data_IF_241538763336
#
_entry.id   IF_241538763336
#
_cell.length_a   1.000
_cell.length_b   1.000
_cell.length_c   1.000
_cell.angle_alpha   90.00
_cell.angle_beta   90.00
_cell.angle_gamma   90.00
#
_symmetry.space_group_name_H-M   'P 1'
#
loop_
_entity.id
_entity.type
_entity.pdbx_description
1 polymer ?
#
# COMPACT_ATOMS: atom_id res chain seq x y z
N UNK A 1 20.87 -8.91 -11.73
CA UNK A 1 20.62 -9.16 -10.52
C UNK A 1 19.80 -10.20 -10.63
N UNK A 2 19.94 -11.70 -10.22
CA UNK A 2 19.19 -12.53 -10.60
C UNK A 2 18.58 -12.23 -8.88
N UNK A 3 16.82 -12.12 -9.75
CA UNK A 3 15.71 -12.40 -8.25
C UNK A 3 15.11 -13.45 -8.57
N UNK A 4 15.59 -14.71 -9.76
CA UNK A 4 14.87 -16.18 -9.45
C UNK A 4 14.65 -16.38 -7.94
N UNK A 5 14.03 -16.18 -6.90
CA UNK A 5 14.15 -16.32 -5.72
C UNK A 5 12.12 -16.64 -5.63
N UNK A 6 11.60 -17.74 -5.38
CA UNK A 6 10.29 -18.17 -5.24
C UNK A 6 9.75 -16.97 -4.30
N UNK A 7 8.69 -16.71 -4.53
CA UNK A 7 8.21 -15.09 -3.26
C UNK A 7 7.94 -16.13 -2.25
N UNK A 8 8.44 -15.63 -0.65
CA UNK A 8 8.10 -16.79 0.16
C UNK A 8 6.52 -16.44 0.76
N UNK A 9 5.66 -16.17 -0.14
CA UNK A 9 4.41 -16.12 0.12
C UNK A 9 3.47 -16.43 -1.02
N UNK A 10 2.68 -17.42 -1.27
CA UNK A 10 1.86 -17.77 -2.00
C UNK A 10 0.73 -16.90 -2.81
N UNK A 11 0.35 -16.43 -3.83
CA UNK A 11 -0.69 -16.02 -4.17
C UNK A 11 -1.76 -16.08 -2.89
N UNK A 12 -2.28 -17.27 -2.36
CA UNK A 12 -3.75 -17.23 -1.44
C UNK A 12 -2.94 -16.81 -0.35
N UNK A 13 -2.11 -17.05 0.36
CA UNK A 13 -1.43 -16.38 1.46
C UNK A 13 -2.19 -14.73 1.45
N UNK A 14 -1.64 -14.23 0.20
CA UNK A 14 -1.75 -12.80 0.27
C UNK A 14 -3.31 -12.31 -0.18
N UNK A 15 -4.32 -13.39 -0.07
CA UNK A 15 -5.66 -13.15 -0.84
C UNK A 15 -6.44 -13.01 0.87
N UNK A 16 -5.35 -14.12 1.84
CA UNK A 16 -6.06 -14.35 3.21
C UNK A 16 -5.79 -13.40 4.13
N UNK A 17 -4.41 -12.78 3.92
CA UNK A 17 -3.65 -11.10 4.45
C UNK A 17 -4.79 -10.29 4.13
N UNK A 18 -4.68 -9.87 2.73
CA UNK A 18 -5.77 -9.01 2.22
C UNK A 18 -8.06 -8.93 2.23
N UNK A 19 -7.59 -9.90 3.07
CA UNK A 19 -9.06 -10.54 3.31
C UNK A 19 -10.08 -8.96 3.54
N UNK A 20 -9.42 -8.27 4.12
CA UNK A 20 -9.84 -7.11 4.97
C UNK A 20 -8.93 -6.08 5.16
N UNK A 21 -9.69 -4.85 5.40
CA UNK A 21 -8.48 -3.87 5.22
C UNK A 21 -7.67 -3.44 6.47
N UNK A 22 -8.08 -4.11 7.66
CA UNK A 22 -7.82 -4.25 9.07
C UNK A 22 -6.55 -5.26 8.82
N UNK A 23 -6.42 -6.31 8.74
CA UNK A 23 -5.19 -7.41 8.45
C UNK A 23 -4.31 -7.17 7.67
N UNK A 24 -4.59 -6.23 6.34
CA UNK A 24 -3.50 -5.80 5.36
C UNK A 24 -3.18 -4.87 5.76
N UNK A 25 -3.32 -3.53 6.37
CA UNK A 25 -2.67 -2.70 6.81
C UNK A 25 -2.14 -3.17 7.98
N UNK A 26 -2.21 -4.09 9.26
CA UNK A 26 -1.31 -4.28 9.59
C UNK A 26 0.15 -5.28 9.64
N UNK A 27 -0.78 -5.77 8.73
CA UNK A 27 0.43 -6.61 8.05
C UNK A 27 1.06 -5.55 6.94
N UNK A 28 1.05 -4.76 6.45
CA UNK A 28 2.00 -3.75 5.66
C UNK A 28 2.91 -3.27 6.52
N UNK A 29 2.17 -2.48 7.49
CA UNK A 29 3.07 -2.11 9.08
C UNK A 29 4.11 -3.21 9.44
N UNK A 30 3.48 -3.92 9.65
CA UNK A 30 4.89 -5.10 10.12
C UNK A 30 6.05 -5.65 9.22
N UNK A 31 5.67 -5.39 7.76
CA UNK A 31 6.57 -5.34 6.99
C UNK A 31 7.46 -4.34 6.30
N UNK A 32 7.20 -2.96 7.13
CA UNK A 32 7.65 -1.68 6.93
C UNK A 32 7.18 -0.66 5.47
N UNK A 33 6.29 -1.80 4.84
CA UNK A 33 5.52 -0.98 4.12
C UNK A 33 4.43 -0.01 4.03
N UNK A 34 3.70 0.06 5.35
CA UNK A 34 2.99 1.09 6.10
C UNK A 34 4.24 1.60 6.76
N UNK A 35 3.84 3.13 7.23
CA UNK A 35 4.47 3.46 8.28
C UNK A 35 3.91 3.03 9.85
N UNK A 36 4.50 2.86 10.77
CA UNK A 36 3.95 2.48 12.13
C UNK A 36 3.65 4.14 13.09
N UNK A 37 4.56 4.81 12.38
CA UNK A 37 3.77 6.05 13.30
C UNK A 37 4.02 7.52 12.35
N UNK A 38 3.45 8.55 12.74
CA UNK A 38 3.63 9.46 11.45
C UNK A 38 3.75 10.99 12.87
N UNK A 39 4.93 12.05 12.33
CA UNK A 39 5.25 13.07 13.05
C UNK A 39 4.69 14.36 12.14
N UNK A 40 3.70 15.12 12.50
CA UNK A 40 2.80 16.58 11.82
C UNK A 40 4.38 17.46 11.74
N UNK A 41 3.69 17.42 10.26
CA UNK A 41 4.69 19.12 9.96
C UNK A 41 5.38 20.27 11.04
N UNK A 42 3.83 20.32 12.28
CA UNK A 42 4.04 21.03 13.39
C UNK A 42 4.39 20.49 14.68
N UNK A 43 5.35 19.61 14.25
CA UNK A 43 6.13 18.92 15.14
C UNK A 43 5.53 17.90 15.88
N UNK A 44 4.17 17.91 16.03
CA UNK A 44 3.14 16.66 17.22
C UNK A 44 3.08 15.27 16.63
N UNK A 45 3.16 14.22 17.37
CA UNK A 45 2.97 12.94 17.17
C UNK A 45 1.26 13.30 16.33
N UNK A 46 0.91 12.30 15.50
CA UNK A 46 -0.29 11.84 15.00
C UNK A 46 -1.15 10.73 15.63
N UNK A 47 -2.03 10.57 15.53
CA UNK A 47 -2.91 9.36 15.96
C UNK A 47 -3.49 8.43 14.56
N UNK A 48 -3.30 6.79 15.09
CA UNK A 48 -4.10 6.22 13.51
C UNK A 48 -5.11 6.34 14.05
N UNK A 49 -6.35 6.17 13.15
CA UNK A 49 -7.23 5.91 13.63
C UNK A 49 -8.57 6.00 12.32
N UNK A 50 -9.30 4.91 11.81
CA UNK A 50 -10.44 4.95 11.04
C UNK A 50 -11.40 6.16 10.82
N UNK A 51 -10.86 6.37 9.43
CA UNK A 51 -12.00 7.48 8.92
C UNK A 51 -12.22 7.24 7.25
N UNK A 52 -13.38 6.25 7.25
CA UNK A 52 -14.09 6.27 6.26
C UNK A 52 -14.02 7.27 5.39
N UNK A 53 -14.15 8.47 4.77
CA UNK A 53 -14.74 9.09 4.17
C UNK A 53 -13.17 9.30 3.20
N UNK A 54 -11.96 8.60 3.68
CA UNK A 54 -10.81 8.12 2.69
C UNK A 54 -10.27 6.99 2.19
N UNK A 55 -9.91 7.07 1.25
CA UNK A 55 -9.97 6.05 0.40
C UNK A 55 -9.13 4.73 1.05
N UNK A 56 -8.14 4.45 2.03
CA UNK A 56 -8.35 3.30 3.00
C UNK A 56 -8.61 3.24 4.35
N UNK A 57 -9.75 4.20 4.05
CA UNK A 57 -10.31 3.74 5.32
C UNK A 57 -9.78 4.27 6.72
N UNK A 58 -8.82 4.47 6.59
CA UNK A 58 -7.49 5.30 8.05
C UNK A 58 -6.48 6.30 7.45
N UNK A 59 -6.41 6.88 8.78
CA UNK A 59 -6.08 8.28 8.29
C UNK A 59 -4.95 8.51 9.91
N UNK A 60 -4.17 9.57 9.67
CA UNK A 60 -3.05 10.29 10.89
C UNK A 60 -3.86 11.57 11.00
N UNK A 61 -4.16 11.83 12.08
CA UNK A 61 -4.73 13.12 12.97
C UNK A 61 -3.10 13.78 13.86
N UNK A 62 -3.35 14.84 13.27
CA UNK A 62 -2.52 15.55 14.35
C UNK A 62 -2.70 15.55 15.67
N UNK A 63 -2.52 15.49 16.79
CA UNK A 63 -2.66 15.26 17.83
C UNK A 63 -2.56 16.20 18.71
N UNK A 64 -1.93 17.64 18.05
CA UNK A 64 -1.45 19.09 18.88
C UNK A 64 -3.13 20.13 18.61
N UNK A 65 -3.78 20.06 19.74
CA UNK A 65 -5.08 20.75 20.22
C UNK A 65 -5.26 21.92 18.98
N UNK A 66 -4.65 22.11 18.71
CA UNK A 66 -4.72 23.78 17.14
C UNK A 66 -4.37 23.45 16.31
N UNK A 67 -3.72 22.19 16.01
CA UNK A 67 -3.77 21.26 14.44
C UNK A 67 -4.82 20.57 14.44
N UNK A 68 -5.22 20.98 13.00
CA UNK A 68 -6.33 19.62 12.52
C UNK A 68 -5.93 19.21 11.45
N UNK A 69 -4.24 18.93 11.00
CA UNK A 69 -4.05 18.29 9.89
C UNK A 69 -4.10 17.17 9.90
N UNK A 70 -4.87 16.29 8.87
CA UNK A 70 -4.68 14.99 8.44
C UNK A 70 -3.55 14.82 7.59
N UNK A 71 -2.85 13.22 7.46
CA UNK A 71 -2.69 12.59 6.49
C UNK A 71 -2.99 11.48 6.25
N UNK A 72 -2.47 11.25 4.94
CA UNK A 72 -2.73 9.65 4.49
C UNK A 72 -2.07 8.85 5.22
N UNK A 73 -2.62 7.30 5.14
CA UNK A 73 -1.72 6.43 6.17
C UNK A 73 -0.63 5.52 5.17
N UNK A 74 -0.63 6.44 4.02
CA UNK A 74 0.69 6.21 3.08
C UNK A 74 1.61 7.11 2.73
N UNK A 75 1.63 8.05 3.41
CA UNK A 75 2.50 9.47 3.20
C UNK A 75 3.93 8.72 4.14
N UNK A 76 4.63 9.18 3.64
CA UNK A 76 6.33 8.60 3.87
C UNK A 76 6.78 6.73 3.83
N UNK A 77 5.62 6.28 2.91
CA UNK A 77 5.78 4.90 2.74
C UNK A 77 5.89 4.53 1.02
N UNK A 78 5.67 3.32 1.03
CA UNK A 78 5.96 2.48 -0.45
C UNK A 78 4.93 2.74 -1.35
N UNK A 79 3.68 3.04 -0.77
CA UNK A 79 2.41 3.24 -1.24
C UNK A 79 2.33 5.29 -1.37
N UNK A 80 3.16 5.38 -1.38
CA UNK A 80 2.94 7.27 -1.40
C UNK A 80 2.65 7.74 -2.45
N UNK A 81 1.43 8.50 -2.93
CA UNK A 81 1.30 9.12 -4.32
C UNK A 81 0.38 7.92 -5.18
N UNK A 82 0.30 6.85 -4.58
CA UNK A 82 -0.28 5.69 -5.51
C UNK A 82 -2.11 6.07 -5.41
N UNK A 83 -2.51 6.14 -6.48
CA UNK A 83 -4.21 6.11 -6.47
C UNK A 83 -4.88 4.64 -6.22
N UNK A 84 -3.84 3.38 -6.77
CA UNK A 84 -4.57 2.00 -6.92
C UNK A 84 -4.84 1.84 -5.04
N UNK A 85 -5.61 0.57 -5.05
CA UNK A 85 -6.17 0.05 -3.46
C UNK A 85 -4.62 -0.73 -3.30
N UNK A 86 -4.28 -0.56 -1.87
CA UNK A 86 -3.44 -0.88 -1.03
C UNK A 86 -2.99 -2.79 -1.42
N UNK A 87 -3.99 -3.56 -1.56
CA UNK A 87 -4.55 -4.71 -1.94
C UNK A 87 -4.29 -5.11 -3.68
N UNK A 88 -4.13 -3.93 -4.47
CA UNK A 88 -4.18 -4.20 -6.17
C UNK A 88 -2.44 -4.20 -6.30
N UNK A 89 -2.04 -3.48 -5.20
CA UNK A 89 -0.79 -3.02 -4.99
C UNK A 89 -0.03 -4.34 -4.84
N UNK A 90 0.01 -4.61 -3.65
CA UNK A 90 0.43 -6.16 -3.31
C UNK A 90 0.13 -7.26 -3.89
N UNK A 91 -0.30 -7.43 -4.82
CA UNK A 91 -1.14 -8.38 -5.82
C UNK A 91 -0.14 -7.89 -6.73
N UNK A 92 0.06 -6.80 -7.16
CA UNK A 92 0.38 -6.44 -8.28
C UNK A 92 2.55 -6.86 -8.23
N UNK A 93 2.68 -6.41 -6.95
CA UNK A 93 3.71 -7.09 -6.22
C UNK A 93 4.47 -8.72 -6.46
N UNK A 94 3.48 -8.96 -5.89
CA UNK A 94 3.48 -10.74 -6.29
C UNK A 94 3.72 -11.29 -7.92
N UNK A 95 2.88 -10.90 -8.69
CA UNK A 95 2.76 -11.01 -9.95
C UNK A 95 3.98 -10.17 -11.04
N UNK A 96 4.22 -9.48 -10.55
CA UNK A 96 5.40 -9.23 -10.95
C UNK A 96 6.98 -9.64 -10.51
N UNK A 97 6.74 -10.19 -9.49
CA UNK A 97 8.37 -10.85 -9.17
C UNK A 97 8.06 -12.59 -9.44
N UNK A 98 7.24 -12.84 -10.21
CA UNK A 98 7.10 -14.28 -10.88
C UNK A 98 7.36 -13.86 -12.09
N UNK A 99 7.69 -12.73 -12.81
CA UNK A 99 7.69 -12.25 -14.15
C UNK A 99 6.73 -12.59 -14.77
N UNK A 100 5.49 -12.82 -14.38
CA UNK A 100 4.21 -12.33 -14.98
C UNK A 100 4.27 -11.23 -16.10
N UNK A 101 3.74 -11.37 -17.18
CA UNK A 101 3.69 -10.68 -18.51
C UNK A 101 2.72 -8.94 -17.87
N UNK A 102 3.25 -8.19 -18.29
CA UNK A 102 2.37 -6.78 -17.56
C UNK A 102 1.14 -7.03 -18.13
N UNK A 103 1.10 -7.22 -19.62
CA UNK A 103 -0.66 -7.36 -19.99
C UNK A 103 -1.37 -8.23 -19.42
N UNK A 104 -0.84 -9.24 -18.74
CA UNK A 104 -1.94 -10.27 -17.76
C UNK A 104 -1.79 -9.97 -16.06
N UNK A 105 -1.03 -9.13 -15.56
CA UNK A 105 -1.36 -8.22 -14.57
C UNK A 105 -2.44 -7.15 -14.38
N UNK A 106 -2.22 -6.53 -15.87
CA UNK A 106 -3.35 -5.28 -16.12
C UNK A 106 -4.85 -6.13 -16.18
N UNK A 107 -4.83 -6.73 -16.68
CA UNK A 107 -6.03 -7.60 -16.92
C UNK A 107 -6.71 -8.61 -15.58
N UNK A 108 -5.98 -9.17 -15.02
CA UNK A 108 -6.14 -10.08 -13.57
C UNK A 108 -6.54 -8.95 -12.56
N UNK A 109 -5.66 -7.92 -12.46
CA UNK A 109 -6.19 -6.74 -11.45
C UNK A 109 -6.79 -5.46 -11.64
N UNK A 110 -7.31 -6.05 -13.08
CA UNK A 110 -8.53 -4.43 -13.77
C UNK A 110 -8.01 -3.05 -13.51
N UNK A 111 -6.51 -2.99 -13.96
CA UNK A 111 -6.06 -1.96 -13.60
C UNK A 111 -6.19 -0.90 -15.05
N UNK A 112 -7.15 0.10 -15.05
CA UNK A 112 -7.55 0.35 -16.30
C UNK A 112 -6.63 0.92 -17.21
N UNK A 113 -4.98 1.33 -16.79
CA UNK A 113 -4.35 2.52 -17.65
C UNK A 113 -3.34 1.77 -17.65
N UNK A 114 -2.61 1.46 -18.49
CA UNK A 114 -1.19 0.70 -19.46
C UNK A 114 -0.18 1.39 -18.93
N UNK A 115 -0.41 3.05 -18.64
CA UNK A 115 0.66 3.51 -18.11
C UNK A 115 1.02 3.67 -16.71
N UNK A 116 0.23 3.19 -15.76
CA UNK A 116 0.23 3.08 -14.56
C UNK A 116 0.83 1.49 -13.98
N UNK A 117 0.26 0.63 -15.14
CA UNK A 117 1.19 -0.74 -14.69
C UNK A 117 2.86 -0.57 -15.11
N UNK A 118 2.76 0.05 -16.19
CA UNK A 118 4.21 0.38 -16.70
C UNK A 118 5.12 1.40 -15.40
N UNK A 119 4.14 1.88 -15.08
CA UNK A 119 4.99 3.33 -13.76
C UNK A 119 5.28 2.05 -12.82
N UNK A 120 4.77 1.10 -12.25
CA UNK A 120 4.73 0.53 -11.08
C UNK A 120 5.73 -0.59 -11.63
N UNK A 121 5.87 -1.25 -12.40
CA UNK A 121 6.84 -2.15 -13.02
C UNK A 121 8.36 -1.64 -13.15
N UNK A 122 8.34 -0.44 -13.48
CA UNK A 122 9.51 0.91 -13.35
C UNK A 122 9.94 1.03 -11.79
N UNK A 123 9.31 0.89 -10.82
CA UNK A 123 9.07 1.20 -9.55
C UNK A 123 9.75 0.53 -8.85
N UNK A 124 9.35 -1.03 -8.93
CA UNK A 124 9.96 -2.42 -8.61
C UNK A 124 11.15 -2.76 -8.93
#
# INVERSE_FOLDING_TARGET
MNIMQCPPFRLVDLYEISRDQDHLIDWLKRYGLLAEAHVCDCGHNCSFSKFRPVQDGYSWKCTGRQCRKRFSIRKGSFFQKSNLPLKTILLFLYWWSIDVPLRRIMHELQIASWSTVVDWANFC
#
